data_IF_950625593803
#
_entry.id   IF_950625593803
#
_cell.length_a   1.000
_cell.length_b   1.000
_cell.length_c   1.000
_cell.angle_alpha   90.00
_cell.angle_beta   90.00
_cell.angle_gamma   90.00
#
_symmetry.space_group_name_H-M   'P 1'
#
loop_
_entity.id
_entity.type
_entity.pdbx_description
1 polymer ?
#
# COMPACT_ATOMS: atom_id res chain seq x y z
N UNK A 1 39.26 -10.63 -12.09
CA UNK A 1 38.77 -9.88 -10.46
C UNK A 1 37.61 -9.66 -11.45
N UNK A 2 36.89 -9.62 -12.83
CA UNK A 2 35.60 -9.42 -13.25
C UNK A 2 34.66 -10.50 -13.09
N UNK A 3 35.11 -11.61 -12.93
CA UNK A 3 33.98 -12.83 -12.88
C UNK A 3 33.00 -12.59 -11.45
N UNK A 4 33.95 -12.07 -10.21
CA UNK A 4 33.11 -11.57 -8.98
C UNK A 4 32.19 -10.26 -9.58
N UNK A 5 32.24 -9.42 -10.09
CA UNK A 5 31.17 -8.37 -10.27
C UNK A 5 30.13 -8.69 -11.53
N UNK A 6 30.57 -9.75 -12.15
CA UNK A 6 28.86 -10.20 -13.31
C UNK A 6 28.13 -10.99 -12.37
N UNK A 7 28.99 -12.08 -11.23
CA UNK A 7 28.18 -12.39 -10.32
C UNK A 7 27.25 -11.20 -9.29
N UNK A 8 27.66 -10.40 -9.07
CA UNK A 8 27.13 -9.34 -8.21
C UNK A 8 26.05 -8.93 -8.93
N UNK A 9 26.36 -8.16 -10.28
CA UNK A 9 25.42 -7.57 -11.25
C UNK A 9 24.32 -8.49 -11.47
N UNK A 10 24.65 -9.80 -11.87
CA UNK A 10 23.42 -10.66 -12.00
C UNK A 10 22.44 -11.10 -10.62
N UNK A 11 23.20 -10.83 -9.38
CA UNK A 11 22.44 -10.98 -8.28
C UNK A 11 21.54 -9.55 -8.02
N UNK A 12 22.29 -8.68 -7.97
CA UNK A 12 21.64 -7.33 -7.84
C UNK A 12 20.10 -7.29 -8.86
N UNK A 13 20.49 -7.85 -10.59
CA UNK A 13 19.06 -7.94 -11.13
C UNK A 13 18.04 -9.07 -10.26
N UNK A 14 18.21 -9.96 -10.19
CA UNK A 14 17.59 -10.90 -9.67
C UNK A 14 16.74 -10.26 -8.23
N UNK A 15 17.43 -9.59 -7.22
CA UNK A 15 17.02 -9.41 -6.12
C UNK A 15 16.47 -7.48 -6.53
N UNK A 16 16.71 -7.27 -7.38
CA UNK A 16 15.58 -5.69 -8.16
C UNK A 16 14.18 -6.38 -9.05
N UNK A 17 14.71 -7.71 -9.86
CA UNK A 17 13.45 -8.48 -10.39
C UNK A 17 12.27 -9.00 -9.17
N UNK A 18 12.57 -9.26 -8.17
CA UNK A 18 12.00 -9.86 -7.22
C UNK A 18 11.29 -8.85 -6.05
N UNK A 19 12.12 -7.53 -5.72
CA UNK A 19 11.44 -6.26 -5.40
C UNK A 19 10.44 -5.53 -6.17
N UNK A 20 10.31 -6.04 -7.73
CA UNK A 20 9.45 -5.32 -8.62
C UNK A 20 8.38 -6.35 -8.45
N UNK A 21 8.70 -7.61 -8.45
CA UNK A 21 7.40 -8.54 -8.49
C UNK A 21 6.95 -7.76 -6.80
N UNK A 22 7.01 -7.76 -5.61
CA UNK A 22 7.05 -7.13 -4.53
C UNK A 22 6.05 -5.61 -4.71
N UNK A 23 6.22 -4.88 -5.26
CA UNK A 23 5.97 -3.51 -5.05
C UNK A 23 5.18 -3.07 -6.42
N UNK A 24 4.41 -4.32 -7.00
CA UNK A 24 3.65 -4.48 -8.21
C UNK A 24 2.31 -5.25 -7.54
N UNK A 25 2.43 -5.67 -6.37
CA UNK A 25 1.22 -6.36 -5.56
C UNK A 25 0.73 -5.36 -5.37
N UNK A 26 -0.55 -4.74 -5.51
CA UNK A 26 -1.63 -4.34 -4.86
C UNK A 26 -2.01 -4.89 -3.08
N UNK A 27 -1.67 -3.73 -2.40
CA UNK A 27 -1.46 -4.33 -1.00
C UNK A 27 -2.82 -5.68 -0.78
N UNK A 28 -2.64 -6.48 -0.31
CA UNK A 28 -3.68 -7.73 -0.12
C UNK A 28 -4.54 -7.19 1.25
N UNK A 29 -5.59 -7.78 0.96
CA UNK A 29 -6.91 -7.20 2.00
C UNK A 29 -6.23 -7.39 3.18
N UNK A 30 -5.78 -8.86 3.64
CA UNK A 30 -5.26 -9.33 4.37
C UNK A 30 -3.47 -8.25 5.33
N UNK A 31 -3.25 -8.00 4.96
CA UNK A 31 -1.65 -7.16 4.93
C UNK A 31 -2.91 -5.52 4.92
N UNK A 32 -3.52 -5.37 4.33
CA UNK A 32 -4.68 -3.78 4.63
C UNK A 32 -4.99 -4.59 6.06
N UNK A 33 -5.60 -5.38 6.61
CA UNK A 33 -7.05 -5.56 7.55
C UNK A 33 -5.82 -5.81 8.62
N UNK A 34 -4.94 -6.41 8.73
CA UNK A 34 -3.83 -6.48 9.81
C UNK A 34 -3.22 -4.71 10.38
N UNK A 35 -3.62 -3.64 9.67
CA UNK A 35 -3.08 -2.72 9.93
C UNK A 35 -4.12 -1.91 11.50
N UNK A 36 -3.46 -1.01 11.94
CA UNK A 36 -3.69 -0.04 13.34
C UNK A 36 -5.14 1.00 12.46
N UNK A 37 -6.41 0.01 12.00
CA UNK A 37 -7.07 0.89 11.46
C UNK A 37 -7.75 1.87 12.71
N UNK A 38 -7.99 2.73 13.02
CA UNK A 38 -8.97 3.24 13.96
C UNK A 38 -10.60 3.85 13.34
N UNK A 39 -11.45 3.19 14.40
CA UNK A 39 -12.81 3.18 13.89
C UNK A 39 -13.42 4.28 13.73
N UNK A 40 -14.23 4.60 13.13
CA UNK A 40 -14.93 6.34 13.53
C UNK A 40 -15.77 6.42 14.23
N UNK A 41 -16.21 7.09 14.98
CA UNK A 41 -16.43 7.42 16.01
C UNK A 41 -18.58 7.23 15.64
N UNK A 42 -18.25 7.14 14.15
CA UNK A 42 -20.06 7.09 13.95
C UNK A 42 -20.16 5.35 13.71
N UNK A 43 -19.42 4.26 13.92
CA UNK A 43 -18.98 3.18 13.51
C UNK A 43 -19.44 2.73 11.94
N UNK A 44 -19.58 3.44 11.48
CA UNK A 44 -19.36 3.10 9.90
C UNK A 44 -17.97 3.42 8.92
N UNK A 45 -17.54 2.81 9.02
CA UNK A 45 -16.25 2.04 8.65
C UNK A 45 -14.89 2.53 10.01
N UNK A 46 -13.75 2.09 9.26
CA UNK A 46 -13.05 2.63 9.74
C UNK A 46 -11.50 3.53 9.48
N UNK A 47 -10.68 4.17 9.94
CA UNK A 47 -9.11 5.06 8.87
C UNK A 47 -8.01 4.84 9.52
N UNK A 48 -6.95 5.01 8.75
CA UNK A 48 -5.66 5.72 9.05
C UNK A 48 -4.97 6.47 8.40
N UNK A 49 -4.10 6.72 9.15
CA UNK A 49 -3.30 7.61 8.38
C UNK A 49 -2.55 7.25 6.98
N UNK A 50 -2.16 8.23 6.02
CA UNK A 50 -1.58 7.78 4.91
C UNK A 50 -0.12 6.97 5.36
N UNK A 51 0.53 7.94 6.81
CA UNK A 51 1.92 7.65 6.98
C UNK A 51 2.05 6.16 7.94
N UNK A 52 0.79 5.29 8.35
CA UNK A 52 0.76 4.44 9.12
C UNK A 52 0.55 3.72 7.80
N UNK A 53 0.06 3.60 7.06
CA UNK A 53 -0.54 2.70 5.80
C UNK A 53 1.07 2.53 4.64
N UNK A 54 0.62 1.22 4.17
CA UNK A 54 2.10 1.08 3.81
C UNK A 54 2.07 2.10 1.92
N UNK A 55 2.79 2.32 1.94
CA UNK A 55 2.98 3.42 0.66
C UNK A 55 2.26 2.76 -0.50
N UNK A 56 2.84 1.59 -0.80
CA UNK A 56 2.10 1.26 -1.99
C UNK A 56 0.31 1.27 -2.18
N UNK A 57 -0.20 1.13 -0.97
CA UNK A 57 -1.54 1.39 -0.96
C UNK A 57 -1.83 2.89 -0.80
N UNK A 58 -1.02 3.84 -0.62
CA UNK A 58 -1.37 5.40 -1.15
C UNK A 58 -0.78 5.96 -2.24
N UNK A 59 0.18 5.29 -2.87
CA UNK A 59 0.30 5.24 -4.47
C UNK A 59 -0.38 4.27 -5.46
N UNK A 60 -1.15 3.40 -5.13
CA UNK A 60 -2.53 2.70 -5.75
C UNK A 60 -3.66 3.77 -5.60
N UNK A 61 -4.46 4.12 -4.02
CA UNK A 61 -4.88 5.07 -4.37
C UNK A 61 -4.98 6.69 -4.69
N UNK A 62 -3.46 7.49 -4.59
CA UNK A 62 -3.43 8.51 -5.50
C UNK A 62 -3.48 8.45 -6.66
N UNK A 63 -2.52 6.70 -7.42
CA UNK A 63 -2.97 6.77 -9.00
C UNK A 63 -4.34 6.40 -10.00
N UNK A 64 -5.24 5.47 -8.46
CA UNK A 64 -6.49 5.47 -8.85
C UNK A 64 -7.48 6.44 -8.62
N UNK A 65 -6.92 8.06 -8.49
CA UNK A 65 -8.18 8.84 -8.10
C UNK A 65 -8.59 8.84 -6.70
N UNK A 66 -7.43 8.29 -5.80
CA UNK A 66 -8.20 8.67 -3.92
C UNK A 66 -9.37 7.37 -3.60
N UNK A 67 -9.83 6.38 -4.27
CA UNK A 67 -10.23 5.56 -4.06
C UNK A 67 -9.90 4.27 -5.04
N UNK A 68 -9.75 2.84 -4.15
CA UNK A 68 -9.60 1.91 -4.48
C UNK A 68 -10.87 0.78 -4.03
N UNK A 69 -11.23 0.16 -4.38
CA UNK A 69 -11.63 -1.41 -3.90
C UNK A 69 -10.54 -2.52 -4.20
N UNK A 70 -10.48 -3.33 -2.76
CA UNK A 70 -9.59 -4.40 -2.55
C UNK A 70 -10.43 -5.27 -1.62
N UNK A 71 -10.85 -6.28 -2.43
CA UNK A 71 -11.43 -7.32 -1.83
C UNK A 71 -13.01 -6.79 -1.66
N UNK A 72 -13.36 -7.01 -0.45
CA UNK A 72 -14.73 -6.51 0.24
C UNK A 72 -15.01 -4.86 0.96
N UNK A 73 -13.62 -4.52 1.12
CA UNK A 73 -13.67 -3.10 1.58
C UNK A 73 -13.35 -2.08 0.23
N UNK A 74 -13.93 -0.98 0.14
CA UNK A 74 -13.91 0.10 0.00
C UNK A 74 -12.60 0.75 0.61
N UNK A 75 -11.43 1.19 0.02
CA UNK A 75 -10.69 2.34 0.63
C UNK A 75 -10.48 3.54 0.12
N UNK A 76 -10.92 4.76 0.51
CA UNK A 76 -10.79 6.01 0.21
C UNK A 76 -9.82 6.66 0.67
N UNK A 77 -8.74 7.73 0.17
CA UNK A 77 -7.99 8.18 0.87
C UNK A 77 -8.39 9.61 0.35
N UNK A 78 -8.56 10.38 1.67
CA UNK A 78 -8.78 11.34 2.25
C UNK A 78 -8.00 12.65 2.47
N UNK A 79 -7.96 13.85 1.59
CA UNK A 79 -6.69 14.48 2.00
C UNK A 79 -7.21 15.75 3.20
N UNK A 80 -7.07 15.68 4.38
CA UNK A 80 -7.53 16.54 5.66
C UNK A 80 -6.55 17.83 5.41
N UNK A 81 -7.03 18.69 5.93
CA UNK A 81 -6.26 19.97 6.20
C UNK A 81 -4.77 19.81 6.68
N UNK A 82 -3.92 18.97 6.72
CA UNK A 82 -2.86 18.78 6.99
C UNK A 82 -2.15 17.35 6.77
N UNK A 83 -2.98 16.55 6.92
CA UNK A 83 -2.13 15.21 5.96
C UNK A 83 -3.05 14.68 5.72
N UNK A 84 -2.63 13.29 4.78
CA UNK A 84 -4.02 12.23 3.86
C UNK A 84 -4.12 10.94 4.91
N UNK A 85 -5.27 10.63 4.99
CA UNK A 85 -5.99 9.34 5.41
C UNK A 85 -6.70 8.48 4.62
N UNK A 86 -6.60 7.24 5.03
CA UNK A 86 -7.81 6.57 4.20
C UNK A 86 -8.11 5.89 5.21
N UNK A 87 -9.39 5.99 4.30
CA UNK A 87 -10.88 5.26 5.19
C UNK A 87 -11.57 4.21 4.57
N UNK A 88 -11.27 3.33 5.14
CA UNK A 88 -12.01 1.56 5.10
C UNK A 88 -13.19 1.81 5.21
N UNK A 89 -14.15 1.28 4.17
CA UNK A 89 -15.95 0.63 4.36
C UNK A 89 -15.76 -0.50 3.48
N UNK A 90 -16.39 -1.54 4.47
CA UNK A 90 -17.01 -2.39 3.76
C UNK A 90 -18.21 -2.14 2.69
N UNK A 91 -18.29 -2.66 1.98
CA UNK A 91 -19.24 -2.50 0.81
C UNK A 91 -20.28 -3.15 0.43
#
# INVERSE_FOLDING_TARGET
MEERLERIERKLDEVLALLKGLRGQAPSEEELSGLNWRPYPSGEGEWIFADEAPRSLVEALSSRGGSIVVGSYRYVLREGRAKSFIARRKV
#
